data_IF_392040207790
#
_entry.id   IF_392040207790
#
_cell.length_a   1.000
_cell.length_b   1.000
_cell.length_c   1.000
_cell.angle_alpha   90.00
_cell.angle_beta   90.00
_cell.angle_gamma   90.00
#
_symmetry.space_group_name_H-M   'P 1'
#
loop_
_entity.id
_entity.type
_entity.pdbx_description
1 polymer ?
#
# COMPACT_ATOMS: atom_id res chain seq x y z
N UNK A 1 13.39 -40.49 21.17
CA UNK A 1 14.42 -39.77 21.29
C UNK A 1 14.86 -38.93 20.03
N UNK A 2 16.23 -38.05 20.36
CA UNK A 2 16.47 -36.95 19.33
C UNK A 2 15.76 -35.62 19.44
N UNK A 3 16.46 -35.04 20.24
CA UNK A 3 17.48 -33.83 20.42
C UNK A 3 17.05 -32.72 20.14
N UNK A 4 16.90 -31.45 20.92
CA UNK A 4 16.76 -30.30 20.95
C UNK A 4 18.58 -29.53 20.57
N UNK A 5 18.77 -28.88 19.23
CA UNK A 5 19.38 -27.58 19.34
C UNK A 5 19.30 -26.34 19.78
N UNK A 6 19.64 -26.13 20.50
CA UNK A 6 19.48 -24.29 20.70
C UNK A 6 21.17 -23.69 19.81
N UNK A 7 20.65 -22.83 19.61
CA UNK A 7 21.75 -22.15 18.93
C UNK A 7 21.65 -20.63 19.84
N UNK A 8 23.19 -20.38 20.74
CA UNK A 8 23.07 -19.03 21.25
C UNK A 8 23.89 -17.98 20.25
N UNK A 9 23.48 -16.92 19.86
CA UNK A 9 24.47 -16.15 19.60
C UNK A 9 24.79 -14.94 20.54
N UNK A 10 26.45 -15.41 20.35
CA UNK A 10 26.94 -13.75 21.25
C UNK A 10 27.44 -12.74 20.89
N UNK A 11 26.77 -12.14 21.32
CA UNK A 11 26.85 -10.52 21.08
C UNK A 11 28.15 -10.00 21.26
N UNK A 12 29.33 -9.42 20.78
CA UNK A 12 30.57 -9.04 21.52
C UNK A 12 30.53 -7.53 21.13
N UNK A 13 30.05 -6.44 22.59
CA UNK A 13 30.47 -5.37 22.86
C UNK A 13 32.12 -5.00 23.10
N UNK A 14 32.80 -4.10 21.60
CA UNK A 14 33.94 -3.44 22.04
C UNK A 14 33.67 -2.20 22.67
N UNK A 15 34.73 -2.16 23.68
CA UNK A 15 34.63 -1.15 24.07
C UNK A 15 36.02 -0.58 23.58
N UNK A 16 36.48 0.39 23.10
CA UNK A 16 37.80 1.08 22.90
C UNK A 16 37.76 2.57 23.73
N UNK A 17 38.62 2.22 24.94
CA UNK A 17 38.86 3.36 26.10
C UNK A 17 40.45 3.98 25.31
N UNK A 18 40.57 4.94 24.66
CA UNK A 18 41.55 5.25 24.06
C UNK A 18 42.15 7.12 24.91
N UNK A 19 42.85 6.53 26.32
CA UNK A 19 43.95 7.81 26.83
C UNK A 19 44.56 7.98 26.38
N UNK A 20 45.02 9.51 26.13
CA UNK A 20 46.64 9.80 25.48
C UNK A 20 46.99 11.24 26.26
N UNK A 21 46.81 11.49 27.23
CA UNK A 21 47.42 12.90 27.59
C UNK A 21 49.32 13.03 26.85
N UNK A 22 49.15 13.82 26.31
CA UNK A 22 50.68 14.78 25.58
C UNK A 22 50.34 16.47 25.16
N UNK A 23 51.10 17.08 26.41
CA UNK A 23 51.95 17.86 26.67
C UNK A 23 52.25 18.21 25.61
N UNK A 24 52.28 19.63 24.37
CA UNK A 24 53.77 20.18 24.26
C UNK A 24 53.02 21.33 23.75
N UNK A 25 54.06 22.32 24.06
CA UNK A 25 53.83 24.35 24.08
C UNK A 25 54.44 24.33 22.51
N UNK A 26 53.55 25.19 21.89
CA UNK A 26 54.68 25.70 20.68
C UNK A 26 53.46 26.85 19.64
N UNK A 27 53.74 28.28 20.05
CA UNK A 27 53.09 29.08 19.23
C UNK A 27 52.32 29.22 18.14
N UNK A 28 51.58 29.98 18.25
CA UNK A 28 50.52 30.89 17.21
C UNK A 28 50.51 30.91 16.04
N UNK A 29 49.16 30.46 15.66
CA UNK A 29 48.57 30.71 14.75
C UNK A 29 47.13 31.25 14.40
N UNK A 30 46.19 31.79 14.56
CA UNK A 30 45.04 32.33 14.62
C UNK A 30 44.12 31.43 13.83
N UNK A 31 42.93 31.13 15.24
CA UNK A 31 42.27 30.07 14.43
C UNK A 31 41.22 30.54 13.23
N UNK A 32 41.46 29.79 11.79
CA UNK A 32 40.75 29.93 10.88
C UNK A 32 39.38 29.26 11.29
N UNK A 33 38.16 30.27 11.38
CA UNK A 33 36.98 30.00 11.89
C UNK A 33 36.25 29.55 10.36
N UNK A 34 35.93 27.98 11.20
CA UNK A 34 35.10 27.16 9.98
C UNK A 34 34.30 27.45 9.86
N UNK A 35 33.34 27.52 8.73
CA UNK A 35 31.91 28.35 8.51
C UNK A 35 31.07 26.96 9.14
N UNK A 36 30.47 27.39 10.18
CA UNK A 36 29.28 27.33 10.84
C UNK A 36 28.23 26.61 9.53
N UNK A 37 27.97 25.17 9.17
CA UNK A 37 27.17 24.99 8.83
C UNK A 37 26.01 25.15 9.13
N UNK A 38 25.31 26.06 8.34
CA UNK A 38 23.97 26.52 8.82
C UNK A 38 23.09 25.17 8.34
N UNK A 39 22.27 24.54 9.28
CA UNK A 39 21.77 23.20 9.16
C UNK A 39 20.31 23.92 9.16
N UNK A 40 19.94 23.77 7.28
CA UNK A 40 18.77 24.56 7.37
C UNK A 40 17.35 23.79 8.25
N UNK A 41 16.53 24.26 8.08
CA UNK A 41 15.54 24.15 9.16
C UNK A 41 14.84 22.74 7.85
N UNK A 42 15.02 21.58 8.57
CA UNK A 42 13.76 20.91 7.62
C UNK A 42 12.25 21.20 7.98
N UNK A 43 11.36 21.20 6.97
CA UNK A 43 10.21 22.37 6.29
C UNK A 43 9.45 21.32 8.03
N UNK A 44 9.19 21.70 8.90
CA UNK A 44 7.69 21.95 9.65
C UNK A 44 6.87 21.15 8.85
N UNK A 45 6.13 19.60 8.97
CA UNK A 45 5.32 19.29 7.98
C UNK A 45 3.90 20.27 8.87
N UNK A 46 3.42 21.32 7.98
CA UNK A 46 2.23 21.27 8.55
C UNK A 46 1.04 20.31 8.93
N UNK A 47 0.50 21.15 9.94
CA UNK A 47 -0.74 19.72 10.44
C UNK A 47 -1.64 19.85 8.83
N UNK A 48 -2.20 18.51 8.27
CA UNK A 48 -2.59 18.47 7.33
C UNK A 48 -2.39 18.33 5.80
N UNK A 49 -0.55 18.73 5.51
CA UNK A 49 -0.09 18.74 4.81
C UNK A 49 0.30 16.69 4.28
N UNK A 50 0.22 16.81 2.83
CA UNK A 50 0.47 15.36 2.56
C UNK A 50 2.26 14.47 2.85
N UNK A 51 2.18 13.77 3.49
CA UNK A 51 3.97 12.93 3.60
C UNK A 51 3.88 12.39 2.34
N UNK A 52 5.16 11.57 1.77
CA UNK A 52 5.28 11.01 0.64
C UNK A 52 4.70 9.23 0.68
N UNK A 53 3.81 8.97 2.21
CA UNK A 53 3.47 7.90 2.45
C UNK A 53 2.07 8.19 1.77
N UNK A 54 1.38 9.25 1.95
CA UNK A 54 -0.06 9.38 1.89
C UNK A 54 -0.12 9.45 0.11
N UNK A 55 1.07 9.90 -0.38
CA UNK A 55 0.71 10.09 -2.05
C UNK A 55 0.93 8.88 -2.76
N UNK A 56 1.66 7.76 -1.84
CA UNK A 56 2.22 6.51 -2.45
C UNK A 56 1.53 5.78 -2.31
N UNK A 57 0.61 6.35 -1.23
CA UNK A 57 -0.57 5.02 -0.77
C UNK A 57 -1.90 5.41 -1.94
N UNK A 58 -1.76 6.71 -1.91
CA UNK A 58 -3.23 7.41 -2.38
C UNK A 58 -2.72 6.32 -4.32
N UNK A 59 -1.78 6.77 -4.52
CA UNK A 59 -1.28 6.19 -5.98
C UNK A 59 -1.28 4.69 -6.40
N UNK A 60 -0.79 3.96 -5.21
CA UNK A 60 -1.80 2.60 -5.17
C UNK A 60 -2.82 2.08 -5.05
N UNK A 61 -3.94 2.71 -4.47
CA UNK A 61 -5.24 2.50 -4.17
C UNK A 61 -5.93 3.02 -5.51
N UNK A 62 -5.15 4.03 -5.95
CA UNK A 62 -6.05 4.06 -7.63
C UNK A 62 -6.13 3.42 -8.64
N UNK A 63 -4.48 2.77 -8.74
CA UNK A 63 -3.59 2.12 -9.53
C UNK A 63 -4.75 0.40 -9.61
N UNK A 64 -4.98 -0.19 -8.13
CA UNK A 64 -5.92 -1.37 -7.55
C UNK A 64 -7.22 -0.90 -8.22
N UNK A 65 -7.98 0.15 -7.71
CA UNK A 65 -9.06 -0.22 -8.39
C UNK A 65 -9.10 0.05 -10.21
N UNK A 66 -8.71 0.68 -10.82
CA UNK A 66 -8.31 0.93 -11.90
C UNK A 66 -7.95 -0.21 -12.52
N UNK A 67 -7.24 -1.22 -12.19
CA UNK A 67 -7.05 -2.80 -12.81
C UNK A 67 -8.36 -3.70 -12.21
N UNK A 68 -9.21 -3.62 -10.78
CA UNK A 68 -10.29 -4.39 -10.93
C UNK A 68 -11.47 -4.12 -11.72
N UNK A 69 -11.99 -2.82 -11.73
CA UNK A 69 -13.27 -2.29 -12.49
C UNK A 69 -13.46 -2.78 -13.55
N UNK A 70 -12.40 -2.93 -14.38
CA UNK A 70 -12.89 -3.56 -15.82
C UNK A 70 -13.43 -5.32 -15.82
N UNK A 71 -12.32 -5.57 -14.08
CA UNK A 71 -13.34 -7.16 -14.12
C UNK A 71 -14.93 -7.08 -13.48
N UNK A 72 -15.10 -6.11 -12.87
CA UNK A 72 -16.76 -6.19 -12.45
C UNK A 72 -17.55 -5.84 -13.20
N UNK A 73 -17.01 -5.09 -14.18
CA UNK A 73 -17.99 -4.28 -15.20
C UNK A 73 -17.89 -5.54 -16.56
N UNK A 74 -17.35 -6.36 -16.58
CA UNK A 74 -17.65 -7.55 -17.32
C UNK A 74 -18.66 -8.91 -16.67
N UNK A 75 -18.78 -8.43 -15.39
CA UNK A 75 -19.56 -9.65 -14.56
C UNK A 75 -21.22 -9.92 -15.14
N UNK A 76 -21.86 -8.43 -15.38
CA UNK A 76 -23.28 -8.60 -16.08
C UNK A 76 -23.45 -9.27 -16.91
N UNK A 77 -22.47 -8.94 -18.35
CA UNK A 77 -22.30 -10.00 -19.07
C UNK A 77 -21.83 -11.29 -19.52
N UNK A 78 -21.25 -11.97 -18.11
CA UNK A 78 -20.49 -12.93 -18.33
C UNK A 78 -21.59 -14.16 -17.25
N UNK A 79 -21.91 -13.28 -16.41
CA UNK A 79 -23.21 -14.67 -15.49
C UNK A 79 -24.61 -14.09 -15.31
N UNK A 80 -25.41 -14.69 -15.39
CA UNK A 80 -26.73 -14.48 -14.87
C UNK A 80 -27.26 -14.81 -13.65
N UNK A 81 -26.13 -15.39 -12.60
CA UNK A 81 -26.34 -15.60 -11.60
C UNK A 81 -26.30 -14.30 -10.32
N UNK A 82 -27.60 -13.92 -9.85
CA UNK A 82 -28.09 -12.83 -9.41
C UNK A 82 -27.09 -12.78 -8.33
N UNK A 83 -26.30 -13.58 -7.49
CA UNK A 83 -25.22 -12.78 -6.13
C UNK A 83 -24.02 -12.55 -6.74
N UNK A 84 -23.44 -13.24 -7.58
CA UNK A 84 -22.54 -12.47 -8.53
C UNK A 84 -22.85 -11.18 -8.77
N UNK A 85 -24.05 -10.82 -9.75
CA UNK A 85 -23.87 -9.73 -10.33
C UNK A 85 -24.57 -8.45 -9.70
N UNK A 86 -25.17 -9.07 -7.84
CA UNK A 86 -24.78 -8.43 -7.00
C UNK A 86 -23.53 -7.70 -5.60
N UNK A 87 -22.85 -9.24 -5.73
CA UNK A 87 -21.17 -8.42 -5.43
C UNK A 87 -20.59 -7.57 -6.37
N UNK A 88 -20.16 -8.23 -7.56
CA UNK A 88 -19.68 -7.02 -8.75
C UNK A 88 -20.31 -5.82 -8.23
N UNK A 89 -21.47 -5.56 -8.26
CA UNK A 89 -22.21 -4.26 -8.27
C UNK A 89 -21.52 -3.14 -7.29
N UNK A 90 -22.09 -4.13 -5.98
CA UNK A 90 -21.86 -3.23 -4.95
C UNK A 90 -20.21 -3.45 -4.75
N UNK A 91 -19.10 -4.23 -4.90
CA UNK A 91 -17.51 -4.19 -5.12
C UNK A 91 -17.56 -3.08 -5.80
N UNK A 92 -18.01 -2.75 -7.19
CA UNK A 92 -17.55 -1.68 -8.32
C UNK A 92 -17.92 -0.09 -7.86
N UNK A 93 -19.23 -0.38 -7.15
CA UNK A 93 -19.95 1.15 -6.49
C UNK A 93 -18.76 1.70 -5.30
N UNK A 94 -18.08 0.88 -4.51
CA UNK A 94 -17.51 1.10 -3.62
C UNK A 94 -15.89 1.24 -4.09
N UNK A 95 -14.92 0.84 -5.18
CA UNK A 95 -14.27 0.60 -5.79
C UNK A 95 -13.96 2.25 -6.44
N UNK A 96 -15.41 2.79 -7.07
CA UNK A 96 -15.49 3.68 -7.85
C UNK A 96 -15.34 4.94 -6.89
N UNK A 97 -15.82 4.87 -5.72
CA UNK A 97 -16.32 5.37 -4.75
C UNK A 97 -14.76 6.62 -4.08
N UNK A 98 -13.98 5.22 -3.90
CA UNK A 98 -12.74 4.82 -3.09
C UNK A 98 -11.77 6.01 -4.29
N UNK A 99 -11.89 5.29 -5.49
CA UNK A 99 -11.04 5.66 -6.40
C UNK A 99 -11.54 7.19 -6.82
N UNK A 100 -12.18 7.75 -7.03
CA UNK A 100 -12.63 9.33 -6.74
C UNK A 100 -12.07 10.00 -5.90
N UNK A 101 -12.37 9.52 -4.68
CA UNK A 101 -11.94 10.17 -3.57
C UNK A 101 -10.37 10.22 -3.42
N UNK A 102 -9.88 9.31 -3.70
CA UNK A 102 -8.19 8.97 -3.50
C UNK A 102 -7.39 10.19 -5.10
N UNK A 103 -8.25 10.16 -5.93
CA UNK A 103 -7.96 11.24 -7.24
C UNK A 103 -7.57 12.63 -6.66
N UNK A 104 -8.81 12.78 -5.87
CA UNK A 104 -9.44 14.43 -5.52
C UNK A 104 -8.32 14.75 -4.46
N UNK A 105 -7.70 13.38 -3.80
CA UNK A 105 -7.00 13.91 -2.99
C UNK A 105 -5.29 13.96 -3.53
N UNK A 106 -5.22 12.89 -4.38
CA UNK A 106 -3.69 13.19 -5.17
C UNK A 106 -3.78 14.90 -5.67
N UNK A 107 -5.05 15.04 -6.46
CA UNK A 107 -5.11 16.76 -7.12
C UNK A 107 -4.95 17.90 -5.90
N UNK A 108 -5.55 17.67 -4.71
CA UNK A 108 -5.25 18.25 -3.65
C UNK A 108 -3.80 18.16 -3.41
N UNK A 109 -2.87 17.52 -2.95
CA UNK A 109 -1.46 17.26 -2.56
C UNK A 109 -0.61 17.85 -4.36
N UNK A 110 -1.25 18.51 -5.09
CA UNK A 110 -0.47 18.57 -6.03
C UNK A 110 0.60 17.28 -7.05
N UNK A 111 0.47 16.20 -6.53
CA UNK A 111 0.57 14.74 -7.30
C UNK A 111 0.64 14.98 -8.64
N UNK A 112 1.75 14.28 -9.42
CA UNK A 112 1.72 14.05 -10.65
C UNK A 112 0.19 13.30 -11.28
N UNK A 113 0.19 13.67 -12.61
CA UNK A 113 -1.45 12.60 -12.94
C UNK A 113 -0.97 11.12 -13.33
N UNK A 114 0.29 11.40 -13.79
CA UNK A 114 0.97 9.68 -13.94
C UNK A 114 0.38 8.65 -13.07
N UNK A 115 0.49 7.30 -13.71
CA UNK A 115 0.56 6.09 -12.70
C UNK A 115 1.82 5.92 -12.23
N UNK A 116 2.18 5.86 -11.39
CA UNK A 116 3.82 5.11 -11.29
C UNK A 116 3.62 3.86 -11.10
N UNK A 117 2.34 2.99 -11.13
CA UNK A 117 2.26 1.65 -10.88
C UNK A 117 2.03 0.99 -12.84
N UNK A 118 2.19 2.24 -13.42
CA UNK A 118 1.52 1.61 -14.95
C UNK A 118 2.86 0.27 -15.29
N UNK A 119 2.25 -1.00 -15.88
CA UNK A 119 3.01 -2.04 -16.04
C UNK A 119 3.83 -2.94 -14.81
N UNK A 120 3.41 -2.47 -13.45
CA UNK A 120 3.78 -3.48 -12.46
C UNK A 120 2.74 -4.20 -12.37
N UNK A 121 2.83 -5.67 -11.97
CA UNK A 121 2.04 -6.59 -11.56
C UNK A 121 2.44 -6.71 -9.59
N UNK A 122 1.19 -6.30 -9.04
CA UNK A 122 1.58 -5.94 -7.38
C UNK A 122 0.31 -6.93 -7.18
N UNK A 123 0.80 -7.68 -6.00
CA UNK A 123 -0.07 -8.42 -5.17
C UNK A 123 -1.77 -8.06 -4.96
N UNK A 124 -2.49 -8.55 -5.88
CA UNK A 124 -4.14 -7.99 -5.57
C UNK A 124 -4.29 -7.04 -6.52
N UNK A 125 -3.33 -6.85 -7.71
CA UNK A 125 -3.67 -6.32 -9.28
C UNK A 125 -4.25 -7.24 -9.81
N UNK A 126 -5.11 -7.18 -10.91
CA UNK A 126 -6.12 -8.09 -12.13
C UNK A 126 -4.38 -7.90 -12.89
N UNK A 127 -3.90 -8.65 -13.53
CA UNK A 127 -3.09 -8.63 -14.74
C UNK A 127 -3.97 -8.66 -15.90
N UNK A 128 -3.00 -8.21 -17.06
CA UNK A 128 -3.71 -8.27 -18.57
C UNK A 128 -4.08 -9.45 -18.65
N UNK A 129 -3.46 -10.93 -18.59
CA UNK A 129 -3.35 -11.89 -19.15
C UNK A 129 -5.25 -12.82 -18.07
N UNK A 130 -4.89 -12.29 -16.54
CA UNK A 130 -5.76 -12.41 -15.84
C UNK A 130 -7.07 -11.98 -16.51
N UNK A 131 -7.16 -10.80 -16.74
CA UNK A 131 -8.26 -9.96 -17.44
C UNK A 131 -8.90 -10.64 -18.80
N UNK A 132 -8.07 -11.19 -19.51
CA UNK A 132 -8.35 -12.06 -20.64
C UNK A 132 -8.72 -13.50 -20.56
N UNK A 133 -8.09 -13.91 -19.25
CA UNK A 133 -9.06 -15.34 -18.93
C UNK A 133 -10.24 -15.01 -18.11
N UNK A 134 -10.50 -13.95 -17.51
CA UNK A 134 -11.95 -13.72 -16.95
C UNK A 134 -13.37 -13.37 -18.42
N UNK A 135 -12.50 -12.73 -19.16
CA UNK A 135 -13.40 -12.38 -20.27
C UNK A 135 -13.75 -14.00 -20.92
N UNK A 136 -12.75 -14.59 -21.40
CA UNK A 136 -13.22 -16.57 -22.28
C UNK A 136 -14.09 -17.03 -21.24
N UNK A 137 -13.87 -17.22 -19.40
CA UNK A 137 -14.40 -18.04 -18.81
C UNK A 137 -16.11 -17.70 -18.83
N UNK A 138 -16.88 -18.66 -18.23
CA UNK A 138 -17.84 -18.85 -17.97
C UNK A 138 -18.39 -19.27 -16.67
N UNK A 139 -19.84 -19.79 -16.35
CA UNK A 139 -19.86 -20.45 -15.26
C UNK A 139 -19.36 -21.09 -13.92
N UNK A 140 -19.17 -22.04 -13.61
CA UNK A 140 -17.98 -22.94 -12.26
C UNK A 140 -17.07 -21.71 -12.49
N UNK A 141 -16.04 -22.22 -14.05
CA UNK A 141 -14.72 -21.38 -14.00
C UNK A 141 -14.30 -19.53 -13.41
N UNK A 142 -15.16 -19.27 -14.18
CA UNK A 142 -15.73 -17.82 -13.82
C UNK A 142 -15.61 -17.14 -12.96
N UNK A 143 -16.72 -17.92 -11.84
CA UNK A 143 -16.85 -17.80 -10.66
C UNK A 143 -15.95 -17.95 -9.46
N UNK A 144 -14.75 -18.99 -9.88
CA UNK A 144 -13.75 -19.55 -9.62
C UNK A 144 -12.88 -18.36 -9.63
N UNK A 145 -12.46 -17.73 -10.48
CA UNK A 145 -11.49 -16.56 -10.95
C UNK A 145 -11.92 -15.24 -10.50
N UNK A 146 -13.61 -14.96 -10.22
CA UNK A 146 -13.70 -13.86 -9.21
C UNK A 146 -13.55 -13.80 -7.64
N UNK A 147 -13.98 -15.37 -7.51
CA UNK A 147 -13.34 -15.51 -5.87
C UNK A 147 -12.16 -15.04 -5.57
N UNK A 148 -11.47 -15.64 -6.52
CA UNK A 148 -9.90 -15.83 -6.39
C UNK A 148 -9.64 -14.27 -6.66
N UNK A 149 -9.86 -13.53 -7.24
CA UNK A 149 -9.11 -12.13 -7.63
C UNK A 149 -10.00 -11.03 -6.50
N UNK A 150 -11.88 -11.27 -6.64
CA UNK A 150 -11.88 -10.05 -5.20
C UNK A 150 -11.14 -10.60 -4.23
N UNK A 151 -11.06 -11.61 -3.61
CA UNK A 151 -10.59 -12.14 -2.33
C UNK A 151 -9.16 -11.80 -2.24
N UNK A 152 -8.20 -11.75 -3.16
CA UNK A 152 -6.47 -11.19 -3.76
C UNK A 152 -6.52 -9.91 -3.27
N UNK A 153 -7.41 -8.85 -3.98
CA UNK A 153 -7.32 -7.52 -4.08
C UNK A 153 -7.95 -6.76 -2.43
N UNK A 154 -9.33 -7.69 -2.01
CA UNK A 154 -10.01 -7.13 -1.00
C UNK A 154 -8.82 -7.19 0.57
N UNK A 155 -7.75 -8.06 0.50
CA UNK A 155 -6.95 -8.45 1.28
C UNK A 155 -5.78 -7.43 1.15
N UNK A 156 -5.20 -7.76 0.06
CA UNK A 156 -4.55 -6.47 -0.21
C UNK A 156 -4.86 -4.73 0.34
N UNK A 157 -6.26 -4.44 -0.57
CA UNK A 157 -6.62 -3.35 0.07
C UNK A 157 -6.55 -2.93 1.74
N UNK A 158 -6.97 -4.34 2.66
CA UNK A 158 -6.81 -3.75 4.21
C UNK A 158 -5.51 -4.13 4.40
N UNK A 159 -4.68 -4.75 3.63
CA UNK A 159 -2.83 -4.31 4.04
C UNK A 159 -2.40 -3.30 3.62
N UNK A 160 -2.57 -2.54 2.43
CA UNK A 160 -1.99 -1.18 2.39
C UNK A 160 -2.67 -0.51 3.16
N UNK A 161 -4.35 -0.42 3.36
CA UNK A 161 -4.56 0.67 4.10
C UNK A 161 -4.32 0.48 5.75
N UNK A 162 -3.90 -0.36 6.24
CA UNK A 162 -3.32 -0.52 7.48
C UNK A 162 -2.63 0.19 7.70
N UNK A 163 -1.43 0.35 6.87
CA UNK A 163 -0.02 0.88 6.46
C UNK A 163 -0.15 2.43 6.56
N UNK A 164 -1.48 2.22 5.69
CA UNK A 164 -1.19 4.16 5.64
C UNK A 164 -2.05 4.68 6.98
N UNK A 165 -2.77 4.13 7.68
CA UNK A 165 -3.34 3.87 8.98
C UNK A 165 -2.61 4.50 10.20
N UNK A 166 -1.13 3.80 9.68
CA UNK A 166 0.03 3.77 10.98
C UNK A 166 1.22 4.80 10.18
N UNK A 167 0.85 5.15 9.25
CA UNK A 167 2.55 5.73 8.33
C UNK A 167 2.22 7.02 8.11
N UNK A 168 1.01 7.54 7.62
CA UNK A 168 0.36 8.41 6.99
C UNK A 168 -0.33 9.58 7.96
N UNK A 169 0.34 10.81 7.38
CA UNK A 169 0.11 12.34 8.37
C UNK A 169 -1.11 12.88 7.59
N UNK A 170 -1.66 12.70 6.62
CA UNK A 170 -2.91 13.72 6.19
C UNK A 170 -4.12 13.00 6.67
N UNK A 171 -5.05 14.06 7.51
CA UNK A 171 -6.45 13.33 8.66
C UNK A 171 -7.71 12.69 7.47
N UNK A 172 -7.94 13.26 5.99
CA UNK A 172 -8.55 13.05 5.16
C UNK A 172 -7.93 11.36 4.42
N UNK A 173 -6.46 11.42 4.19
CA UNK A 173 -6.11 9.95 3.40
C UNK A 173 -6.04 9.03 4.44
N UNK A 174 -5.58 9.30 5.71
CA UNK A 174 -5.78 8.30 6.97
C UNK A 174 -7.29 8.02 7.62
N UNK A 175 -8.40 8.61 7.26
CA UNK A 175 -9.56 8.69 7.09
C UNK A 175 -10.20 7.43 5.87
N UNK A 176 -10.10 7.89 4.82
CA UNK A 176 -9.91 6.97 3.58
C UNK A 176 -9.65 5.62 3.81
N UNK A 177 -8.36 5.63 4.01
CA UNK A 177 -7.41 4.10 4.34
C UNK A 177 -8.41 3.08 5.62
N UNK A 178 -9.02 3.95 6.36
CA UNK A 178 -10.28 3.39 7.73
C UNK A 178 -11.09 3.14 6.50
N UNK A 179 -11.77 4.01 5.88
CA UNK A 179 -13.17 3.46 5.19
C UNK A 179 -12.91 2.15 4.12
N UNK A 180 -11.98 2.22 3.48
CA UNK A 180 -11.61 1.02 2.89
C UNK A 180 -11.47 -0.21 3.46
N UNK A 181 -10.37 -0.16 4.87
CA UNK A 181 -10.58 -1.09 5.27
C UNK A 181 -11.70 -1.53 5.62
N UNK A 182 -12.76 -1.13 6.28
CA UNK A 182 -14.26 -1.34 7.11
C UNK A 182 -15.03 -2.24 5.19
N UNK A 183 -14.90 -1.60 4.54
CA UNK A 183 -15.38 -1.61 3.30
C UNK A 183 -14.94 -3.31 2.58
N UNK A 184 -13.84 -3.10 2.73
CA UNK A 184 -12.77 -4.39 2.37
C UNK A 184 -13.23 -5.59 3.00
N UNK A 185 -13.19 -5.19 4.45
CA UNK A 185 -13.63 -6.44 5.50
C UNK A 185 -15.05 -6.89 5.03
N UNK A 186 -16.26 -6.12 4.74
CA UNK A 186 -17.56 -6.43 4.73
C UNK A 186 -17.59 -7.12 3.32
N UNK A 187 -16.96 -6.88 2.49
CA UNK A 187 -17.32 -7.55 0.88
C UNK A 187 -16.03 -9.09 1.40
N UNK A 188 -15.02 -9.47 2.25
CA UNK A 188 -14.78 -10.44 2.15
C UNK A 188 -15.26 -11.83 3.12
N UNK A 189 -16.59 -10.56 3.86
CA UNK A 189 -16.65 -11.54 4.84
C UNK A 189 -18.50 -12.24 3.87
N UNK A 190 -18.90 -11.08 3.08
CA UNK A 190 -20.07 -11.76 1.99
C UNK A 190 -19.66 -12.09 0.96
N UNK A 191 -18.34 -12.46 0.02
CA UNK A 191 -17.91 -12.75 -1.06
C UNK A 191 -17.95 -14.82 -0.63
N UNK A 192 -19.15 -14.81 -2.25
CA UNK A 192 -19.36 -16.26 -2.59
C UNK A 192 -18.21 -17.20 -2.03
N UNK A 193 -18.39 -18.27 -1.73
CA UNK A 193 -17.40 -19.20 -1.50
C UNK A 193 -17.03 -20.06 -3.10
N UNK A 194 -15.66 -20.08 -3.31
CA UNK A 194 -15.16 -20.48 -4.21
C UNK A 194 -16.35 -21.79 -4.77
N UNK A 195 -16.57 -22.13 -5.52
CA UNK A 195 -17.55 -23.38 -6.22
C UNK A 195 -16.54 -24.49 -6.22
N UNK A 196 -17.04 -25.79 -5.37
CA UNK A 196 -16.30 -26.88 -5.62
C UNK A 196 -15.53 -27.59 -6.98
N UNK A 197 -14.45 -28.12 -6.42
CA UNK A 197 -13.61 -28.72 -7.82
C UNK A 197 -14.75 -30.01 -8.71
#
# INVERSE_FOLDING_TARGET
MHQSRAGAVLVAVLLVAGCGAGRRDAAGTPPVSAPSATVAPTPSATAGSFNPTDIAWLQLTAAMAERLLPVLDLVPARTTDPVWRRTAAQVAAAQRADLDHARRLLAEAGAPTTNPHEGHDMPGMVTAEQLTALRSATGTPLHRLLTGHLRAHLTQSVRIAAAEQQNGVQPATVALAAAITRNATTHLTHLPPPPPA
#
